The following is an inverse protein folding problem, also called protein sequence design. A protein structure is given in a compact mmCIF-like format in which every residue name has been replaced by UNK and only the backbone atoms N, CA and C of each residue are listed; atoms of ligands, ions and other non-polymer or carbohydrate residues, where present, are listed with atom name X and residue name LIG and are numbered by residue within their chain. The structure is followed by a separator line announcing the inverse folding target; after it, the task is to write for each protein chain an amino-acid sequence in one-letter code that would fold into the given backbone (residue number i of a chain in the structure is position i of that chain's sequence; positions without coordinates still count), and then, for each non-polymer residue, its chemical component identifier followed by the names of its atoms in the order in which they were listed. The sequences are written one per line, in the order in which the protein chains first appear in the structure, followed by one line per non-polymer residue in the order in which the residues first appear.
data_IF_236017115795
#
_entry.id   IF_236017115795
#
_cell.length_a   1.000
_cell.length_b   1.000
_cell.length_c   1.000
_cell.angle_alpha   90.00
_cell.angle_beta   90.00
_cell.angle_gamma   90.00
#
_symmetry.space_group_name_H-M   'P 1'
#
loop_
_entity.id
_entity.type
_entity.pdbx_description
1 polymer ?
#
# COMPACT_ATOMS: atom_id res chain seq x y z
N UNK A 1 -10.33 21.98 -9.32
CA UNK A 1 -9.29 20.37 -9.05
C UNK A 1 -8.57 20.59 -8.70
N UNK A 2 -7.62 19.66 -7.70
CA UNK A 2 -6.78 19.36 -7.17
C UNK A 2 -5.76 18.56 -7.52
N UNK A 3 -4.26 18.90 -7.48
CA UNK A 3 -3.81 17.90 -8.21
C UNK A 3 -2.68 17.74 -7.36
N UNK A 4 -2.02 17.15 -7.02
CA UNK A 4 -0.59 16.42 -5.79
C UNK A 4 -0.08 15.51 -6.26
N UNK A 5 1.62 16.12 -6.41
CA UNK A 5 2.62 15.02 -7.18
C UNK A 5 3.84 14.89 -6.04
N UNK A 6 3.91 13.79 -5.17
CA UNK A 6 5.16 13.57 -4.46
C UNK A 6 6.45 12.68 -5.02
N UNK A 7 7.40 13.03 -5.35
CA UNK A 7 8.88 11.87 -5.20
C UNK A 7 9.25 12.17 -4.13
N UNK A 8 9.18 11.02 -3.18
CA UNK A 8 10.04 10.81 -1.81
C UNK A 8 10.57 9.69 -2.33
N UNK A 9 11.36 9.17 -1.29
CA UNK A 9 12.60 8.51 -1.00
C UNK A 9 12.48 7.67 0.73
N UNK A 10 12.78 6.49 1.16
CA UNK A 10 12.92 6.29 2.34
C UNK A 10 13.64 5.39 2.45
N UNK A 11 15.43 5.03 2.96
CA UNK A 11 15.82 4.37 2.84
C UNK A 11 16.57 4.10 4.46
N UNK A 12 17.23 2.86 4.89
CA UNK A 12 17.61 2.56 5.96
C UNK A 12 17.95 1.22 6.21
N UNK A 13 19.02 1.42 7.19
CA UNK A 13 19.60 -0.36 7.60
C UNK A 13 17.97 -0.90 8.29
N UNK A 14 18.20 -1.96 7.85
CA UNK A 14 17.36 -2.95 7.82
C UNK A 14 15.88 -2.96 7.08
N UNK A 15 15.58 -1.88 6.03
CA UNK A 15 14.78 -1.40 5.48
C UNK A 15 13.58 -0.96 6.60
N UNK A 16 13.73 0.12 7.67
CA UNK A 16 13.14 0.16 8.34
C UNK A 16 13.74 1.85 7.77
N UNK A 17 12.19 2.40 8.84
CA UNK A 17 12.09 4.27 8.58
C UNK A 17 12.41 4.79 9.99
N UNK A 18 12.46 4.05 11.27
CA UNK A 18 12.72 4.70 12.17
C UNK A 18 11.15 4.10 13.32
N UNK A 19 11.55 4.02 14.29
CA UNK A 19 10.64 2.95 14.89
C UNK A 19 9.38 3.92 15.42
N UNK A 20 7.77 2.98 15.11
CA UNK A 20 6.65 3.45 15.01
C UNK A 20 5.94 1.87 15.75
N UNK A 21 6.74 1.06 15.74
CA UNK A 21 5.82 -0.29 16.31
C UNK A 21 6.44 -0.33 18.00
N UNK A 22 4.89 0.01 19.04
CA UNK A 22 5.99 -0.33 20.26
C UNK A 22 6.17 -1.35 20.50
N UNK A 23 7.28 -1.87 20.51
CA UNK A 23 7.88 -3.09 20.60
C UNK A 23 8.68 -3.80 18.81
N UNK A 24 8.52 -2.97 18.04
CA UNK A 24 10.11 -3.03 17.04
C UNK A 24 11.27 -3.10 17.86
N UNK A 25 11.65 -4.36 17.62
CA UNK A 25 13.32 -4.81 18.29
C UNK A 25 14.10 -3.69 17.55
N UNK A 26 15.01 -2.94 18.08
CA UNK A 26 16.33 -3.07 17.53
C UNK A 26 16.86 -4.44 17.02
N UNK A 27 16.51 -4.90 15.67
CA UNK A 27 16.00 -6.20 15.39
C UNK A 27 17.33 -6.41 14.70
N UNK A 28 18.06 -7.60 15.04
CA UNK A 28 19.06 -7.93 14.52
C UNK A 28 19.42 -7.73 12.80
N UNK A 29 20.42 -7.93 12.17
CA UNK A 29 21.20 -8.43 11.08
C UNK A 29 19.70 -9.72 10.52
N UNK A 30 19.44 -9.48 9.49
CA UNK A 30 19.02 -10.91 8.99
C UNK A 30 20.06 -12.05 8.54
N UNK A 31 19.51 -12.31 9.86
CA UNK A 31 20.69 -13.92 9.95
C UNK A 31 21.14 -14.51 9.11
N UNK A 32 22.56 -14.32 8.32
CA UNK A 32 22.94 -15.34 7.33
C UNK A 32 24.32 -16.44 7.65
N UNK A 33 23.96 -17.38 7.21
CA UNK A 33 24.67 -18.55 7.36
C UNK A 33 26.26 -18.51 7.36
N UNK A 34 26.56 -17.30 6.19
CA UNK A 34 27.55 -17.02 5.65
C UNK A 34 28.85 -16.17 6.33
N UNK A 35 27.70 -14.76 6.50
CA UNK A 35 28.88 -13.47 7.06
C UNK A 35 27.23 -12.67 8.05
N UNK A 36 27.88 -12.15 8.85
CA UNK A 36 26.92 -11.62 9.98
C UNK A 36 27.65 -10.18 10.38
N UNK A 37 26.80 -9.32 10.44
CA UNK A 37 26.71 -7.92 10.42
C UNK A 37 26.07 -6.69 10.05
N UNK A 38 25.28 -5.85 10.84
CA UNK A 38 23.56 -4.93 10.69
C UNK A 38 24.78 -3.67 9.93
N UNK A 39 26.07 -3.73 9.82
CA UNK A 39 26.52 -2.54 8.74
C UNK A 39 26.75 -3.08 7.64
N UNK A 40 26.69 -4.58 7.04
CA UNK A 40 26.98 -4.78 5.65
C UNK A 40 26.15 -3.85 4.74
N UNK A 41 27.02 -3.83 3.65
CA UNK A 41 26.31 -3.04 2.47
C UNK A 41 24.90 -3.54 2.23
N UNK A 42 24.44 -4.38 2.58
CA UNK A 42 22.98 -5.30 2.05
C UNK A 42 21.97 -5.08 2.56
N UNK A 43 22.34 -4.73 3.96
CA UNK A 43 21.40 -4.48 4.92
C UNK A 43 21.07 -3.00 4.66
N UNK A 44 21.83 -2.03 3.76
CA UNK A 44 20.75 -0.69 3.68
C UNK A 44 19.96 -0.67 2.31
N UNK A 45 19.01 -0.67 2.71
CA UNK A 45 18.24 -0.69 1.63
C UNK A 45 16.76 0.23 1.68
N UNK A 46 16.16 0.18 0.41
CA UNK A 46 14.48 0.83 0.73
C UNK A 46 13.62 0.29 2.14
N UNK A 47 12.83 1.31 1.94
CA UNK A 47 11.92 0.78 3.50
C UNK A 47 10.66 0.17 3.13
N UNK A 48 10.26 -0.15 4.12
CA UNK A 48 8.95 -1.35 3.51
C UNK A 48 7.61 0.43 3.00
N UNK A 49 7.94 1.27 3.45
CA UNK A 49 7.28 2.32 2.65
C UNK A 49 7.78 2.93 1.77
N UNK A 50 8.78 2.93 1.63
CA UNK A 50 9.50 3.41 -0.07
C UNK A 50 8.47 3.53 -0.95
N UNK A 51 7.87 4.52 -1.16
CA UNK A 51 7.05 5.24 -2.18
C UNK A 51 7.38 6.15 -3.22
N UNK A 52 7.87 5.43 -4.45
CA UNK A 52 8.84 7.03 -5.24
C UNK A 52 8.08 7.86 -5.35
N UNK A 53 7.05 7.60 -6.27
CA UNK A 53 6.39 8.46 -6.92
C UNK A 53 4.75 8.27 -6.63
N UNK A 54 3.69 9.23 -6.26
CA UNK A 54 2.65 9.38 -5.79
C UNK A 54 2.08 10.56 -6.34
N UNK A 55 0.98 10.15 -7.22
CA UNK A 55 -0.21 11.25 -7.35
C UNK A 55 -1.26 10.90 -7.18
N UNK A 56 -2.16 12.02 -6.75
CA UNK A 56 -3.65 12.52 -6.59
C UNK A 56 -4.54 13.61 -7.20
N UNK A 57 -5.20 13.26 -7.36
CA UNK A 57 -6.08 13.96 -8.20
C UNK A 57 -7.32 13.90 -7.58
N UNK A 58 -8.19 15.39 -7.45
CA UNK A 58 -9.50 15.21 -6.62
C UNK A 58 -9.60 16.75 -7.09
N UNK A 59 -11.45 16.63 -6.93
CA UNK A 59 -12.29 17.67 -6.94
C UNK A 59 -13.48 17.77 -6.77
N UNK A 60 -14.20 18.83 -7.06
CA UNK A 60 -15.76 19.01 -7.36
C UNK A 60 -15.98 19.55 -8.73
N UNK A 61 -16.68 18.68 -9.69
CA UNK A 61 -16.93 19.35 -11.18
C UNK A 61 -18.57 19.57 -11.26
N UNK A 62 -19.09 20.87 -10.74
CA UNK A 62 -20.74 21.26 -11.31
C UNK A 62 -20.58 21.10 -12.99
N UNK A 63 -22.01 20.27 -12.68
CA UNK A 63 -22.64 19.36 -13.55
C UNK A 63 -24.06 20.41 -14.21
N UNK A 64 -24.28 20.41 -15.11
CA UNK A 64 -25.75 20.73 -15.88
C UNK A 64 -27.00 20.05 -14.70
N UNK A 65 -28.22 20.89 -14.29
CA UNK A 65 -28.94 20.15 -13.68
C UNK A 65 -28.64 20.31 -12.49
N UNK A 66 -27.86 20.81 -11.87
CA UNK A 66 -27.78 20.79 -10.12
C UNK A 66 -26.93 19.65 -9.84
N UNK A 67 -26.05 18.82 -10.59
CA UNK A 67 -25.70 17.54 -10.60
C UNK A 67 -23.75 17.83 -10.12
N UNK A 68 -23.11 17.30 -9.10
CA UNK A 68 -22.20 17.81 -9.04
C UNK A 68 -21.31 16.18 -8.83
N UNK A 69 -20.20 16.08 -9.71
CA UNK A 69 -19.51 15.13 -9.51
C UNK A 69 -17.95 15.34 -8.67
N UNK A 70 -17.59 14.35 -8.01
CA UNK A 70 -16.51 14.57 -6.79
C UNK A 70 -15.30 13.25 -7.68
N UNK A 71 -14.82 13.29 -8.39
CA UNK A 71 -13.92 12.58 -8.18
C UNK A 71 -12.70 12.74 -7.47
N UNK A 72 -12.07 11.30 -7.36
CA UNK A 72 -10.31 11.03 -6.56
C UNK A 72 -9.79 9.94 -7.22
N UNK A 73 -8.56 9.88 -7.58
CA UNK A 73 -7.52 9.58 -8.31
C UNK A 73 -6.91 9.53 -7.50
N UNK A 74 -5.75 8.63 -7.62
CA UNK A 74 -4.79 8.26 -6.33
C UNK A 74 -3.98 7.05 -7.69
N UNK A 75 -2.74 7.30 -7.56
CA UNK A 75 -1.80 5.95 -8.02
C UNK A 75 -0.55 6.49 -7.68
N UNK A 76 0.04 5.31 -7.39
CA UNK A 76 1.51 5.31 -6.49
C UNK A 76 2.63 4.32 -6.82
N UNK A 77 3.64 4.44 -7.18
CA UNK A 77 4.54 3.16 -7.31
C UNK A 77 4.68 1.89 -6.23
N UNK A 78 5.22 0.33 -6.84
CA UNK A 78 5.01 -0.25 -5.65
C UNK A 78 5.96 0.10 -4.59
N UNK A 79 5.25 -0.62 -3.54
CA UNK A 79 5.84 -0.72 -2.16
C UNK A 79 6.74 -2.09 -2.17
N UNK A 80 8.24 -1.62 -1.70
CA UNK A 80 9.27 -2.88 -1.67
C UNK A 80 8.80 -3.76 -0.85
N UNK A 81 9.27 -5.14 -0.90
CA UNK A 81 9.46 -6.25 0.16
C UNK A 81 10.69 -6.96 -0.11
N UNK A 82 11.48 -7.81 1.20
CA UNK A 82 12.24 -8.54 1.21
C UNK A 82 12.32 -9.88 1.01
N UNK A 83 13.01 -10.74 -0.21
CA UNK A 83 12.37 -11.77 -0.83
C UNK A 83 13.84 -12.77 0.12
N UNK A 84 13.43 -14.18 0.80
CA UNK A 84 14.96 -14.92 1.37
C UNK A 84 14.64 -16.75 0.86
N UNK A 85 15.76 -16.84 0.72
CA UNK A 85 16.40 -18.27 0.00
C UNK A 85 15.63 -19.21 0.63
N UNK A 86 15.89 -18.77 2.02
CA UNK A 86 16.03 -20.50 2.98
C UNK A 86 15.11 -19.90 4.68
N UNK A 87 14.81 -20.66 5.42
CA UNK A 87 14.39 -20.25 6.85
C UNK A 87 15.72 -19.46 7.80
N UNK A 88 15.44 -18.96 8.00
CA UNK A 88 16.47 -18.30 9.44
C UNK A 88 17.35 -19.73 10.38
N UNK A 89 18.57 -20.72 10.20
CA UNK A 89 18.93 -21.84 10.62
C UNK A 89 19.19 -21.61 12.14
N UNK A 90 19.34 -20.47 12.91
CA UNK A 90 19.36 -19.82 13.93
C UNK A 90 18.10 -19.95 15.27
N UNK A 91 16.58 -20.14 14.34
CA UNK A 91 15.83 -20.16 15.17
C UNK A 91 14.76 -19.01 15.50
N UNK A 92 15.46 -17.55 14.46
CA UNK A 92 14.96 -16.79 14.37
C UNK A 92 13.26 -16.32 14.44
N UNK A 93 12.74 -15.22 14.53
CA UNK A 93 11.10 -15.05 14.11
C UNK A 93 10.74 -15.63 12.91
N UNK A 94 9.75 -15.83 12.34
CA UNK A 94 9.19 -16.75 11.55
C UNK A 94 9.67 -15.64 10.35
N UNK A 95 9.37 -14.43 10.56
CA UNK A 95 9.12 -13.48 9.60
C UNK A 95 11.06 -12.88 9.10
N UNK A 96 11.98 -13.67 9.64
CA UNK A 96 13.21 -12.90 8.70
C UNK A 96 14.24 -14.30 8.05
N UNK A 97 14.42 -14.70 6.81
CA UNK A 97 14.94 -16.17 6.22
C UNK A 97 16.21 -15.31 6.04
N UNK A 98 17.37 -16.31 5.12
CA UNK A 98 18.55 -15.61 5.13
C UNK A 98 17.76 -14.95 3.22
N UNK A 99 18.88 -13.69 3.43
CA UNK A 99 18.49 -13.33 1.85
C UNK A 99 18.24 -13.96 0.50
N UNK A 100 17.68 -14.09 -0.51
CA UNK A 100 17.88 -14.27 -2.06
C UNK A 100 19.25 -13.67 -1.84
N UNK A 101 19.75 -14.87 -2.81
CA UNK A 101 21.26 -14.12 -3.45
C UNK A 101 20.97 -14.44 -5.12
N UNK A 102 22.05 -13.68 -5.40
CA UNK A 102 22.45 -13.14 -6.91
C UNK A 102 23.01 -14.87 -7.63
N UNK A 103 23.11 -14.66 -8.89
CA UNK A 103 24.11 -16.09 -9.80
C UNK A 103 25.50 -16.00 -9.06
N UNK A 104 25.75 -15.10 -8.41
CA UNK A 104 27.34 -15.05 -7.79
C UNK A 104 27.35 -14.95 -6.69
N UNK A 105 26.38 -15.47 -5.87
CA UNK A 105 26.11 -15.63 -4.41
C UNK A 105 26.43 -14.54 -3.42
N UNK A 106 25.94 -13.43 -4.00
CA UNK A 106 25.80 -12.29 -3.16
C UNK A 106 24.40 -11.81 -2.56
N UNK A 107 24.43 -11.74 -1.61
CA UNK A 107 22.88 -11.13 -1.14
C UNK A 107 22.14 -10.23 -1.97
N UNK A 108 21.14 -10.39 -2.23
CA UNK A 108 20.31 -9.49 -2.72
C UNK A 108 19.83 -7.87 -2.32
N UNK A 109 19.94 -8.05 -0.51
CA UNK A 109 19.98 -7.48 0.16
C UNK A 109 18.21 -7.16 0.71
N UNK A 110 17.97 -5.97 1.64
CA UNK A 110 16.70 -5.97 1.67
C UNK A 110 15.86 -4.94 0.95
N UNK A 111 14.66 -5.48 0.80
CA UNK A 111 13.39 -4.92 0.36
C UNK A 111 14.42 -4.92 -1.36
N UNK A 112 14.47 -5.69 -2.06
CA UNK A 112 15.36 -6.21 -2.96
C UNK A 112 13.81 -6.19 -4.13
N UNK A 113 12.65 -6.82 -3.72
CA UNK A 113 11.55 -6.79 -4.88
C UNK A 113 10.60 -5.84 -4.41
N UNK A 114 9.63 -5.69 -5.22
CA UNK A 114 9.07 -4.86 -5.51
C UNK A 114 7.26 -5.18 -5.70
N UNK A 115 6.16 -4.82 -4.63
CA UNK A 115 4.95 -5.53 -4.94
C UNK A 115 3.91 -4.84 -6.09
N UNK A 116 3.17 -4.67 -6.18
CA UNK A 116 2.05 -4.31 -7.20
C UNK A 116 1.66 -2.88 -6.69
N UNK A 117 1.78 -1.79 -7.34
CA UNK A 117 1.45 -0.36 -7.88
C UNK A 117 -0.06 -0.13 -7.03
N UNK A 118 -0.14 1.04 -6.24
CA UNK A 118 -1.22 1.58 -6.16
C UNK A 118 -2.15 2.35 -7.30
N UNK A 119 -3.40 2.30 -7.15
CA UNK A 119 -4.36 2.81 -8.56
C UNK A 119 -5.68 2.74 -8.06
N UNK A 120 -6.22 3.18 -7.26
CA UNK A 120 -7.09 3.63 -6.85
C UNK A 120 -8.13 4.99 -7.73
N UNK A 121 -9.50 4.40 -8.18
CA UNK A 121 -10.91 5.51 -8.60
C UNK A 121 -11.93 5.50 -7.88
N UNK A 122 -12.15 6.57 -7.62
CA UNK A 122 -13.58 6.96 -6.63
C UNK A 122 -14.19 8.07 -6.65
N UNK A 123 -15.20 8.01 -7.05
CA UNK A 123 -16.35 9.05 -7.20
C UNK A 123 -17.73 9.56 -6.40
N UNK A 124 -18.03 11.00 -5.79
CA UNK A 124 -19.57 10.85 -5.85
C UNK A 124 -19.87 11.48 -6.90
N UNK A 125 -21.70 11.00 -6.79
CA UNK A 125 -21.97 11.85 -7.47
C UNK A 125 -23.14 12.54 -6.51
N UNK A 126 -23.50 13.71 -6.65
CA UNK A 126 -24.76 15.01 -5.71
C UNK A 126 -25.66 15.28 -6.98
N UNK A 127 -27.09 14.75 -6.48
CA UNK A 127 -28.12 15.62 -6.99
C UNK A 127 -28.58 16.66 -5.91
N UNK A 128 -28.37 18.14 -6.21
CA UNK A 128 -29.17 18.81 -5.26
C UNK A 128 -30.61 19.40 -6.13
N UNK A 129 -31.57 19.16 -5.14
CA UNK A 129 -33.19 19.54 -5.71
C UNK A 129 -33.32 21.22 -4.36
N UNK A 130 -33.29 21.81 -5.05
CA UNK A 130 -34.10 22.98 -4.32
C UNK A 130 -35.38 23.11 -4.44
N UNK A 131 -35.93 23.18 -2.58
CA UNK A 131 -37.56 23.30 -3.02
C UNK A 131 -37.99 24.89 -2.34
N UNK A 132 -38.99 24.96 -2.14
CA UNK A 132 -39.96 25.89 -2.16
C UNK A 132 -39.41 26.74 -0.20
N UNK A 133 -39.24 27.81 0.18
CA UNK A 133 -39.15 28.15 1.65
C UNK A 133 -37.93 27.67 1.94
N UNK A 134 -37.15 28.25 1.20
CA UNK A 134 -35.70 27.71 1.75
C UNK A 134 -35.17 26.42 2.19
N UNK A 135 -35.77 25.32 1.82
CA UNK A 135 -35.36 23.93 1.75
C UNK A 135 -34.69 23.27 0.74
N UNK A 136 -34.07 22.40 1.11
CA UNK A 136 -33.22 21.20 0.08
C UNK A 136 -33.49 20.37 0.31
N UNK A 137 -33.24 19.36 -1.24
CA UNK A 137 -32.79 17.46 -0.96
C UNK A 137 -31.93 17.66 -1.41
N UNK A 138 -30.50 16.97 -1.07
CA UNK A 138 -29.39 16.42 -1.64
C UNK A 138 -29.70 14.94 -1.88
N UNK A 139 -29.45 13.98 -2.87
CA UNK A 139 -29.28 12.66 -2.70
C UNK A 139 -27.90 12.91 -3.44
N UNK A 140 -26.94 11.68 -2.91
CA UNK A 140 -26.21 11.04 -4.00
C UNK A 140 -25.67 9.94 -3.97
N UNK A 141 -24.63 9.48 -4.29
CA UNK A 141 -24.49 7.96 -4.53
C UNK A 141 -22.66 8.03 -4.48
N UNK A 142 -22.23 7.55 -3.75
CA UNK A 142 -20.72 7.32 -3.59
C UNK A 142 -20.09 5.61 -4.13
N UNK A 143 -19.13 6.15 -5.33
CA UNK A 143 -18.55 4.86 -5.39
C UNK A 143 -17.31 4.79 -5.45
N UNK A 144 -16.94 3.85 -4.85
CA UNK A 144 -15.42 3.46 -4.69
C UNK A 144 -14.73 2.26 -4.95
N UNK A 145 -13.41 2.13 -5.42
CA UNK A 145 -12.69 1.49 -5.91
C UNK A 145 -13.49 0.94 -7.09
N UNK A 146 -13.70 2.18 -8.68
CA UNK A 146 -14.29 1.91 -10.00
C UNK A 146 -13.44 0.93 -10.84
N UNK A 147 -12.01 1.07 -10.39
CA UNK A 147 -11.46 0.29 -10.90
C UNK A 147 -11.56 -1.28 -10.48
N UNK A 148 -12.63 -1.71 -9.96
CA UNK A 148 -12.33 -3.24 -9.15
C UNK A 148 -11.06 -3.54 -9.28
N UNK A 149 -9.84 -2.99 -8.49
CA UNK A 149 -8.56 -3.15 -8.30
C UNK A 149 -8.10 -3.74 -7.19
N UNK A 150 -7.59 -4.91 -7.10
CA UNK A 150 -6.82 -4.96 -5.70
C UNK A 150 -5.35 -4.31 -5.55
N UNK A 151 -5.34 -3.65 -4.38
CA UNK A 151 -4.20 -3.03 -3.93
C UNK A 151 -3.45 -3.80 -2.87
N UNK A 152 -2.68 -4.80 -3.46
CA UNK A 152 -1.73 -5.26 -2.10
C UNK A 152 -0.48 -5.02 -2.01
N UNK A 153 -0.05 -3.76 -2.32
CA UNK A 153 1.04 -2.75 -1.79
C UNK A 153 2.09 -4.34 -2.30
N UNK A 154 2.92 -4.28 -0.67
CA UNK A 154 4.54 -4.91 -0.59
C UNK A 154 3.84 -6.27 -0.03
N UNK A 155 2.23 -6.82 0.33
CA UNK A 155 1.85 -7.50 0.88
C UNK A 155 1.97 -9.12 0.09
N UNK A 156 3.27 -9.66 0.03
CA UNK A 156 4.06 -10.71 -1.10
C UNK A 156 4.45 -11.62 -0.13
N UNK A 157 4.01 -13.11 -0.92
CA UNK A 157 4.82 -14.14 -0.06
C UNK A 157 6.08 -14.00 -0.77
N UNK A 158 7.36 -13.90 0.52
CA UNK A 158 8.49 -13.94 0.55
C UNK A 158 9.44 -14.85 0.27
N UNK A 159 8.93 -15.95 0.65
CA UNK A 159 10.15 -17.13 0.78
C UNK A 159 10.01 -18.06 -0.35
N UNK A 160 11.39 -18.15 -0.41
CA UNK A 160 11.46 -18.91 -2.07
C UNK A 160 11.45 -19.95 -1.72
N UNK A 161 11.68 -20.77 -1.05
CA UNK A 161 10.96 -22.36 -0.12
C UNK A 161 9.28 -22.47 0.24
N UNK A 162 8.73 -21.21 -0.12
CA UNK A 162 7.37 -22.07 -0.09
C UNK A 162 6.56 -21.33 -1.67
N UNK A 163 7.03 -22.31 -2.28
CA UNK A 163 6.88 -21.79 -3.95
C UNK A 163 5.06 -21.34 -4.23
N UNK A 164 4.22 -22.32 -3.45
CA UNK A 164 2.77 -21.78 -3.89
C UNK A 164 2.29 -20.21 -3.22
N UNK A 165 3.30 -19.71 -2.67
CA UNK A 165 2.76 -18.31 -2.20
C UNK A 165 4.12 -17.27 -2.61
N UNK A 166 5.21 -17.41 -2.89
CA UNK A 166 6.27 -16.87 -3.63
C UNK A 166 5.77 -15.90 -4.31
N UNK A 167 6.19 -15.11 -4.41
CA UNK A 167 6.11 -13.42 -5.55
C UNK A 167 4.36 -13.84 -5.55
N UNK A 168 3.29 -14.12 -4.90
CA UNK A 168 2.01 -13.84 -5.28
C UNK A 168 1.44 -13.04 -3.70
N UNK A 169 0.55 -12.32 -4.10
CA UNK A 169 0.20 -11.06 -3.13
C UNK A 169 -0.47 -12.26 -1.81
N UNK A 170 -1.00 -11.93 -0.98
CA UNK A 170 -0.81 -12.80 0.33
C UNK A 170 -1.68 -12.37 1.07
N UNK A 171 -2.08 -11.15 0.83
CA UNK A 171 -3.09 -9.85 1.62
C UNK A 171 -3.15 -8.50 1.07
N UNK A 172 -3.72 -7.47 1.40
CA UNK A 172 -4.23 -6.02 1.08
C UNK A 172 -3.87 -5.51 2.18
N UNK A 173 -3.38 -3.89 1.88
CA UNK A 173 -3.10 -2.86 2.27
C UNK A 173 -4.57 -2.40 2.79
N UNK A 174 -5.13 -2.74 3.83
CA UNK A 174 -6.25 -3.02 4.91
C UNK A 174 -6.01 -1.54 5.62
N UNK A 175 -4.93 -1.18 6.00
CA UNK A 175 -4.76 0.12 6.74
C UNK A 175 -4.08 -0.95 8.05
N UNK A 176 -4.04 0.25 9.19
CA UNK A 176 -3.51 -0.61 10.46
C UNK A 176 -4.73 -1.50 11.37
N UNK A 177 -4.33 -2.95 11.61
CA UNK A 177 -5.41 -3.68 12.19
C UNK A 177 -6.13 -4.15 11.16
N UNK A 178 -5.96 -4.37 9.98
CA UNK A 178 -6.80 -5.39 9.14
C UNK A 178 -6.27 -6.66 9.19
N UNK A 179 -7.53 -7.12 9.22
CA UNK A 179 -7.53 -8.95 9.18
C UNK A 179 -7.71 -9.57 8.39
N UNK A 180 -8.22 -8.77 7.11
CA UNK A 180 -8.65 -8.94 5.79
C UNK A 180 -8.12 -9.40 5.00
N UNK A 181 -8.26 -10.52 4.18
CA UNK A 181 -6.70 -11.01 3.18
C UNK A 181 -7.84 -10.52 1.74
N UNK A 182 -9.55 -10.22 1.85
CA UNK A 182 -10.01 -10.21 0.43
C UNK A 182 -9.83 -8.48 0.11
N UNK A 183 -9.55 -8.59 -1.07
CA UNK A 183 -9.55 -6.83 -1.75
C UNK A 183 -11.01 -6.23 -1.29
N UNK A 184 -10.88 -4.91 -1.15
CA UNK A 184 -12.41 -4.37 -1.17
C UNK A 184 -12.17 -4.31 -2.95
N UNK A 185 -13.86 -5.06 -3.53
CA UNK A 185 -14.41 -5.05 -4.17
C UNK A 185 -15.20 -3.41 -4.75
N UNK A 186 -15.20 -3.26 -5.78
CA UNK A 186 -16.49 -2.32 -6.19
C UNK A 186 -17.49 -1.84 -5.55
N UNK A 187 -17.57 -0.57 -4.60
CA UNK A 187 -18.50 -0.85 -3.67
C UNK A 187 -19.47 0.35 -4.14
N UNK A 188 -21.11 0.84 -3.84
CA UNK A 188 -21.30 2.05 -4.01
C UNK A 188 -22.39 2.23 -2.77
N UNK A 189 -22.24 3.23 -2.45
CA UNK A 189 -23.39 4.15 -1.25
C UNK A 189 -24.47 4.73 -1.52
N UNK A 190 -25.36 4.76 -1.01
CA UNK A 190 -26.61 6.07 -1.29
C UNK A 190 -26.67 6.47 0.07
N UNK A 191 -27.02 7.99 -0.17
CA UNK A 191 -27.23 8.47 0.64
C UNK A 191 -28.28 10.01 0.29
N UNK A 192 -29.36 10.23 1.01
CA UNK A 192 -29.91 11.12 0.96
C UNK A 192 -29.65 12.72 2.30
N UNK A 193 -29.62 14.14 2.06
CA UNK A 193 -29.67 15.18 2.99
C UNK A 193 -31.04 15.92 2.62
N UNK A 194 -31.65 16.00 3.50
CA UNK A 194 -32.40 17.51 3.61
C UNK A 194 -32.49 18.42 4.67
N UNK A 195 -32.55 19.68 3.90
CA UNK A 195 -31.83 21.11 4.80
C UNK A 195 -33.08 21.79 4.93
N UNK A 196 -33.58 23.00 6.01
CA UNK A 196 -34.50 23.30 5.82
C UNK A 196 -33.93 25.24 6.92
#
# INVERSE_FOLDING_TARGET
MTVNYTLAWARGMGGSTDFTTQGGHIGPEIQDTQTGGIYLPYEWGPTNVDERHRVTVAGVVPMRWGIDVAPSFTAASARPYTQFQAPNPNGGSALQGIYLRDANGNPLGVNNARGKALVNLNARVTKNVVLPNSRSVSVYAEFYNMLNRANFGNNYGNFKYAPATYNQPIGYLGGIGSTTTIPISFQVQFGARFSF
#
